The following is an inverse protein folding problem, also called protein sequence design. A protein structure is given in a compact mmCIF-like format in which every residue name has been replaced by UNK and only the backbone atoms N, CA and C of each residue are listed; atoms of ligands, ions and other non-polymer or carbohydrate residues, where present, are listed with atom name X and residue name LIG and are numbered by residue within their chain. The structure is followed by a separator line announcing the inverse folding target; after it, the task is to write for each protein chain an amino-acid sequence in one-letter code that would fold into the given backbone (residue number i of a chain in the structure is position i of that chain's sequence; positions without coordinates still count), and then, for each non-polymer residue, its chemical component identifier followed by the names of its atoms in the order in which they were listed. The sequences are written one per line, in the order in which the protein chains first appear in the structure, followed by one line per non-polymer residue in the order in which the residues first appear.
data_IF_475820897431
#
_entry.id   IF_475820897431
#
_cell.length_a   1.000
_cell.length_b   1.000
_cell.length_c   1.000
_cell.angle_alpha   90.00
_cell.angle_beta   90.00
_cell.angle_gamma   90.00
#
_symmetry.space_group_name_H-M   'P 1'
#
loop_
_entity.id
_entity.type
_entity.pdbx_description
1 polymer ?
#
# COMPACT_ATOMS: atom_id res chain seq x y z
N UNK A 1 -6.23 -11.64 -71.09
CA UNK A 1 -6.97 -10.69 -72.18
C UNK A 1 -7.34 -9.34 -71.92
N UNK A 2 -6.76 -8.36 -71.99
CA UNK A 2 -5.21 -7.57 -71.88
C UNK A 2 -5.06 -6.44 -72.25
N UNK A 3 -4.67 -5.35 -71.70
CA UNK A 3 -2.89 -5.48 -70.92
C UNK A 3 -3.19 -4.89 -69.41
N UNK A 4 -2.25 -4.46 -68.45
CA UNK A 4 -0.75 -4.26 -68.87
C UNK A 4 -0.50 -3.25 -69.38
N UNK A 5 0.88 -2.99 -68.75
CA UNK A 5 1.92 -1.62 -69.14
C UNK A 5 1.40 -0.54 -68.13
N UNK A 6 2.32 0.60 -67.98
CA UNK A 6 3.77 0.23 -67.46
C UNK A 6 4.30 1.15 -66.65
N UNK A 7 5.33 1.70 -66.13
CA UNK A 7 6.50 1.41 -65.73
C UNK A 7 6.75 2.17 -64.44
N UNK A 8 7.99 2.11 -63.43
CA UNK A 8 8.34 2.12 -62.69
C UNK A 8 9.52 3.39 -62.64
N UNK A 9 10.94 3.46 -61.53
CA UNK A 9 11.83 4.12 -61.79
C UNK A 9 12.31 5.47 -61.79
N UNK A 10 12.79 6.77 -61.35
CA UNK A 10 14.22 6.26 -60.78
C UNK A 10 14.54 7.36 -59.02
N UNK A 11 15.49 6.78 -58.32
CA UNK A 11 15.87 7.83 -57.63
C UNK A 11 17.24 8.61 -57.68
N UNK A 12 16.62 9.89 -57.49
CA UNK A 12 18.04 10.86 -57.47
C UNK A 12 18.25 11.93 -56.55
N UNK A 13 19.01 11.92 -55.48
CA UNK A 13 19.89 12.49 -54.87
C UNK A 13 19.72 13.90 -54.57
N UNK A 14 19.97 14.92 -53.37
CA UNK A 14 20.08 15.25 -52.94
C UNK A 14 21.05 16.72 -53.28
N UNK A 15 21.03 18.24 -53.31
CA UNK A 15 21.73 18.75 -52.04
C UNK A 15 21.29 19.48 -51.46
N UNK A 16 21.70 20.33 -50.22
CA UNK A 16 21.27 21.31 -49.30
C UNK A 16 22.11 22.36 -49.79
N UNK A 17 21.55 23.59 -48.88
CA UNK A 17 21.86 25.32 -48.86
C UNK A 17 21.77 26.16 -47.58
N UNK A 18 22.41 26.49 -47.19
CA UNK A 18 22.24 27.21 -46.01
C UNK A 18 21.75 28.37 -46.56
N UNK A 19 21.13 29.86 -45.42
CA UNK A 19 21.50 30.03 -44.44
C UNK A 19 20.20 31.35 -43.39
N UNK A 20 19.90 30.63 -42.13
CA UNK A 20 19.64 32.32 -41.55
C UNK A 20 19.26 31.85 -40.17
N UNK A 21 20.03 32.90 -39.11
CA UNK A 21 20.15 32.91 -37.66
C UNK A 21 18.63 33.95 -37.14
N UNK A 22 18.56 33.00 -35.84
CA UNK A 22 18.01 34.19 -35.01
C UNK A 22 17.45 33.87 -33.26
N UNK A 23 18.74 34.36 -32.63
CA UNK A 23 18.63 34.43 -31.41
C UNK A 23 17.43 34.82 -30.42
N UNK A 24 16.87 33.90 -29.32
CA UNK A 24 17.88 34.46 -28.00
C UNK A 24 17.58 33.16 -27.58
N UNK A 25 18.22 32.79 -26.05
CA UNK A 25 18.26 32.06 -25.30
C UNK A 25 18.01 32.54 -23.74
N UNK A 26 18.23 31.84 -22.60
CA UNK A 26 18.00 32.04 -21.42
C UNK A 26 18.51 30.86 -20.47
N UNK A 27 19.65 31.55 -19.51
CA UNK A 27 20.80 30.54 -18.96
C UNK A 27 20.11 29.63 -17.92
N UNK A 28 20.84 28.59 -17.71
CA UNK A 28 21.06 27.92 -16.53
C UNK A 28 22.68 27.15 -16.30
N UNK A 29 23.67 27.45 -15.76
CA UNK A 29 24.64 27.13 -15.66
C UNK A 29 24.81 26.60 -14.26
N UNK A 30 25.14 25.45 -14.07
CA UNK A 30 26.13 25.02 -12.42
C UNK A 30 27.46 25.37 -12.15
N UNK A 31 28.00 26.20 -11.49
CA UNK A 31 29.25 26.32 -10.86
C UNK A 31 30.41 25.36 -11.05
N UNK A 32 31.63 26.21 -10.99
CA UNK A 32 32.53 25.30 -10.69
C UNK A 32 34.16 25.99 -10.25
N UNK A 33 35.28 26.07 -9.99
CA UNK A 33 36.05 26.58 -9.73
C UNK A 33 36.36 27.38 -8.85
N UNK A 34 36.98 28.14 -8.09
CA UNK A 34 38.70 27.60 -8.06
C UNK A 34 39.47 27.31 -7.29
N UNK A 35 40.88 27.20 -7.95
CA UNK A 35 42.13 27.03 -7.19
C UNK A 35 43.47 26.88 -7.97
N UNK A 36 44.27 28.12 -7.69
CA UNK A 36 45.47 28.86 -8.12
C UNK A 36 46.46 27.41 -8.64
N UNK A 37 47.42 27.63 -9.02
CA UNK A 37 48.59 28.20 -9.31
C UNK A 37 49.39 28.25 -10.27
N UNK A 38 50.16 29.56 -11.32
CA UNK A 38 51.28 29.64 -11.95
C UNK A 38 52.71 28.97 -11.75
N UNK A 39 53.00 28.40 -12.92
CA UNK A 39 54.72 28.62 -12.87
C UNK A 39 55.32 27.62 -14.04
N UNK A 40 56.39 28.17 -14.53
CA UNK A 40 57.13 28.54 -15.93
C UNK A 40 58.57 27.66 -15.89
N UNK A 41 59.51 27.43 -16.97
CA UNK A 41 59.21 27.38 -18.44
C UNK A 41 60.03 26.44 -19.19
N UNK A 42 59.21 25.79 -20.45
CA UNK A 42 60.68 25.50 -21.54
C UNK A 42 61.73 25.29 -21.24
N UNK A 43 62.36 24.27 -21.62
CA UNK A 43 63.82 24.06 -22.66
C UNK A 43 63.98 23.23 -23.99
N UNK A 44 64.30 24.23 -25.08
CA UNK A 44 65.26 24.18 -26.36
C UNK A 44 65.09 25.33 -26.83
N UNK A 45 65.94 25.50 -27.78
CA UNK A 45 67.63 25.48 -27.64
C UNK A 45 68.76 26.96 -27.52
N UNK A 46 69.75 26.76 -27.21
CA UNK A 46 70.56 27.57 -27.20
C UNK A 46 71.35 28.40 -28.12
N UNK A 47 72.10 29.20 -28.28
CA UNK A 47 73.22 29.62 -29.23
C UNK A 47 74.07 30.72 -28.54
N UNK A 48 75.05 30.72 -28.97
CA UNK A 48 75.82 32.40 -28.66
C UNK A 48 76.59 32.66 -27.12
N UNK A 49 77.64 32.70 -26.81
CA UNK A 49 78.52 33.41 -26.19
C UNK A 49 78.69 34.97 -25.07
N UNK A 50 78.89 35.11 -24.06
CA UNK A 50 80.61 34.74 -23.26
C UNK A 50 80.80 34.84 -22.16
N UNK A 51 82.30 34.15 -21.95
CA UNK A 51 83.15 34.79 -20.68
C UNK A 51 82.88 34.58 -19.06
N UNK A 52 84.13 34.76 -18.45
CA UNK A 52 84.03 34.26 -17.32
C UNK A 52 84.38 35.31 -16.55
N UNK A 53 84.69 34.56 -14.54
CA UNK A 53 84.65 33.47 -13.60
C UNK A 53 83.72 33.08 -13.35
N UNK A 54 83.91 31.69 -12.47
CA UNK A 54 84.58 31.14 -11.80
C UNK A 54 84.83 31.76 -10.18
N UNK A 55 84.83 31.15 -8.83
CA UNK A 55 84.40 29.60 -8.79
C UNK A 55 84.41 29.38 -6.87
N UNK A 56 84.28 28.29 -6.22
CA UNK A 56 83.82 26.90 -6.62
C UNK A 56 82.67 26.54 -5.18
N UNK A 57 82.49 25.44 -5.50
CA UNK A 57 81.82 24.46 -4.35
C UNK A 57 80.13 24.39 -4.38
N UNK A 58 79.25 22.86 -4.77
CA UNK A 58 79.38 21.71 -4.62
C UNK A 58 78.40 21.43 -5.64
N UNK A 59 78.14 19.97 -5.97
CA UNK A 59 78.63 18.79 -6.20
C UNK A 59 77.87 17.72 -4.78
N UNK A 60 76.76 17.05 -5.17
CA UNK A 60 77.39 15.47 -5.38
C UNK A 60 75.81 14.79 -6.30
N UNK A 61 76.37 13.96 -6.91
CA UNK A 61 75.34 12.71 -7.73
C UNK A 61 74.76 11.90 -6.70
N UNK A 62 73.85 10.81 -7.02
CA UNK A 62 72.69 10.71 -8.12
C UNK A 62 72.43 9.24 -7.86
N UNK A 63 71.48 8.97 -7.92
CA UNK A 63 71.02 8.12 -8.18
C UNK A 63 69.01 7.54 -8.25
N UNK A 64 69.40 6.54 -9.38
CA UNK A 64 67.74 6.34 -10.01
C UNK A 64 67.54 5.14 -8.79
N UNK A 65 66.09 5.08 -9.31
CA UNK A 65 65.57 3.77 -9.47
C UNK A 65 63.75 3.79 -9.54
N UNK A 66 63.18 3.13 -10.32
CA UNK A 66 61.44 2.47 -9.34
C UNK A 66 60.50 3.49 -9.73
N UNK A 67 60.36 4.75 -10.93
CA UNK A 67 58.92 5.09 -11.43
C UNK A 67 57.99 3.93 -11.92
N UNK A 68 58.00 2.79 -11.35
CA UNK A 68 57.19 1.99 -11.55
C UNK A 68 56.48 1.63 -10.60
N UNK A 69 56.63 2.10 -9.22
CA UNK A 69 55.35 1.69 -8.06
C UNK A 69 54.43 2.87 -7.57
N UNK A 70 55.05 4.05 -7.48
CA UNK A 70 53.86 5.42 -7.46
C UNK A 70 52.75 5.68 -8.34
N UNK A 71 52.72 5.16 -9.33
CA UNK A 71 51.73 5.62 -10.38
C UNK A 71 50.32 4.37 -9.62
N UNK A 72 50.63 2.77 -8.81
CA UNK A 72 50.26 2.21 -8.74
C UNK A 72 49.34 2.80 -7.55
N UNK A 73 49.89 3.49 -6.92
CA UNK A 73 49.52 3.52 -5.55
C UNK A 73 48.20 5.19 -4.82
N UNK A 74 48.20 5.64 -6.75
CA UNK A 74 47.46 7.13 -6.57
C UNK A 74 46.12 6.63 -7.09
N UNK A 75 46.47 5.13 -8.15
CA UNK A 75 45.42 4.30 -8.54
C UNK A 75 44.50 3.48 -7.23
N UNK A 76 45.48 3.16 -6.86
CA UNK A 76 44.59 2.81 -5.37
C UNK A 76 43.60 3.11 -4.15
N UNK A 77 44.38 4.56 -4.01
CA UNK A 77 43.53 5.91 -3.43
C UNK A 77 42.26 6.42 -4.70
N UNK A 78 42.34 6.77 -5.71
CA UNK A 78 41.24 6.99 -6.59
C UNK A 78 39.71 5.92 -6.43
N UNK A 79 40.37 4.82 -6.01
CA UNK A 79 39.13 3.54 -6.36
C UNK A 79 39.10 2.90 -4.77
N UNK A 80 38.97 4.07 -3.62
CA UNK A 80 38.27 4.01 -2.31
C UNK A 80 37.08 5.24 -3.28
N UNK A 81 36.23 4.75 -4.06
CA UNK A 81 34.94 5.01 -4.39
C UNK A 81 33.87 5.03 -3.28
N UNK A 82 33.07 6.08 -3.45
CA UNK A 82 32.15 6.79 -2.23
C UNK A 82 31.67 5.85 -2.20
N UNK A 83 32.22 5.16 -1.30
CA UNK A 83 30.43 3.75 0.01
C UNK A 83 30.35 4.50 0.74
N UNK A 84 29.87 6.25 0.54
CA UNK A 84 28.45 6.73 0.87
C UNK A 84 27.51 5.41 1.37
N UNK A 85 27.91 4.98 2.59
CA UNK A 85 26.86 4.38 2.99
C UNK A 85 25.71 5.18 3.56
N UNK A 86 25.06 5.65 2.44
CA UNK A 86 23.86 6.52 2.95
C UNK A 86 22.82 5.81 4.32
N UNK A 87 23.49 6.28 5.51
CA UNK A 87 22.55 6.11 6.32
C UNK A 87 21.14 5.73 6.09
N UNK A 88 20.63 4.45 7.07
CA UNK A 88 19.56 3.71 5.95
C UNK A 88 18.27 4.51 6.85
N UNK A 89 17.53 5.32 4.91
CA UNK A 89 16.14 5.94 5.07
C UNK A 89 15.57 5.37 6.39
N UNK A 90 14.98 6.47 7.49
CA UNK A 90 14.15 6.14 8.71
C UNK A 90 13.06 5.65 7.84
N UNK A 91 12.38 5.05 8.41
CA UNK A 91 11.28 4.26 7.73
C UNK A 91 9.95 5.25 7.88
N UNK A 92 9.37 5.61 6.78
CA UNK A 92 7.88 6.57 6.81
C UNK A 92 6.89 5.66 6.05
N UNK A 93 5.83 6.43 6.41
CA UNK A 93 3.86 6.08 6.17
C UNK A 93 3.91 5.07 5.25
N UNK A 94 4.80 5.23 3.91
CA UNK A 94 4.53 4.93 2.80
C UNK A 94 5.36 2.76 2.98
N UNK A 95 6.86 3.41 3.31
CA UNK A 95 7.38 1.68 4.51
C UNK A 95 6.07 1.20 4.70
N UNK A 96 5.57 1.55 6.06
CA UNK A 96 4.75 1.07 6.67
C UNK A 96 3.17 0.72 5.89
N UNK A 97 2.59 1.47 5.30
CA UNK A 97 1.62 1.13 4.22
C UNK A 97 2.00 -0.48 3.27
N UNK A 98 3.22 -0.40 2.81
CA UNK A 98 3.73 -1.08 2.11
C UNK A 98 3.46 -2.82 2.69
N UNK A 99 4.13 -2.93 4.32
CA UNK A 99 4.24 -3.59 5.10
C UNK A 99 3.10 -4.32 5.68
N UNK A 100 1.95 -2.83 5.73
CA UNK A 100 0.32 -3.52 6.11
C UNK A 100 -0.37 -4.25 5.15
N UNK A 101 0.10 -3.68 3.67
CA UNK A 101 -0.14 -4.45 2.27
C UNK A 101 0.31 -5.82 2.51
N UNK A 102 1.10 -6.04 2.89
CA UNK A 102 2.04 -7.57 2.75
C UNK A 102 1.71 -8.36 3.67
N UNK A 103 1.15 -8.03 5.10
CA UNK A 103 0.57 -8.59 6.33
C UNK A 103 -0.99 -8.79 5.96
N UNK A 104 -1.34 -8.18 5.09
CA UNK A 104 -2.88 -7.78 4.45
C UNK A 104 -2.85 -9.33 3.54
N UNK A 105 -1.92 -9.69 2.84
CA UNK A 105 -2.05 -10.93 1.43
C UNK A 105 -1.24 -12.41 2.43
N UNK A 106 -0.78 -12.12 3.79
CA UNK A 106 -0.58 -12.81 4.36
C UNK A 106 -1.82 -13.57 5.33
N UNK A 107 -2.45 -12.28 5.94
CA UNK A 107 -3.77 -12.77 6.45
C UNK A 107 -4.91 -13.06 5.70
N UNK A 108 -4.82 -12.96 4.66
CA UNK A 108 -6.00 -13.54 3.46
C UNK A 108 -5.76 -14.78 2.95
N UNK A 109 -4.22 -15.05 2.80
CA UNK A 109 -3.98 -16.29 2.48
C UNK A 109 -4.45 -17.40 3.63
N UNK A 110 -4.54 -16.92 5.05
CA UNK A 110 -5.01 -17.42 6.24
C UNK A 110 -6.44 -17.81 6.09
N UNK A 111 -7.25 -16.76 6.09
CA UNK A 111 -8.24 -16.74 6.21
C UNK A 111 -9.09 -17.42 4.38
N UNK A 112 -8.79 -17.70 3.27
CA UNK A 112 -8.89 -17.89 2.24
C UNK A 112 -8.72 -19.81 2.92
N UNK A 113 -7.38 -20.14 3.31
CA UNK A 113 -7.79 -21.92 3.33
C UNK A 113 -8.46 -22.11 4.25
N UNK A 114 -9.49 -21.38 5.30
CA UNK A 114 -10.44 -21.92 5.45
C UNK A 114 -11.48 -22.55 4.54
N UNK A 115 -11.83 -21.23 4.04
CA UNK A 115 -13.34 -21.55 3.16
C UNK A 115 -13.24 -20.59 1.76
N UNK A 116 -13.78 -21.91 1.00
CA UNK A 116 -14.40 -20.89 -0.97
C UNK A 116 -15.66 -20.19 -0.48
N UNK A 117 -16.15 -19.25 0.55
CA UNK A 117 -16.56 -18.01 0.53
C UNK A 117 -16.33 -16.83 -0.23
N UNK A 118 -17.40 -15.74 -0.02
CA UNK A 118 -16.87 -14.29 0.36
C UNK A 118 -16.26 -14.33 1.42
N UNK A 119 -15.10 -12.83 0.99
CA UNK A 119 -13.92 -12.57 2.14
C UNK A 119 -14.07 -11.30 1.90
N UNK A 120 -14.07 -10.61 3.06
CA UNK A 120 -13.67 -8.87 3.04
C UNK A 120 -13.19 -8.75 4.93
N UNK A 121 -11.95 -7.97 4.98
CA UNK A 121 -11.62 -7.38 6.03
C UNK A 121 -10.81 -5.89 5.87
N UNK A 122 -10.60 -5.39 6.83
CA UNK A 122 -9.40 -4.23 6.91
C UNK A 122 -7.96 -4.58 7.71
N UNK A 123 -7.13 -4.47 6.55
CA UNK A 123 -6.00 -5.21 7.19
C UNK A 123 -5.15 -3.79 7.90
N UNK A 124 -5.78 -2.28 7.44
CA UNK A 124 -5.31 -1.61 8.56
C UNK A 124 -5.83 -1.32 9.54
N UNK A 125 -7.10 -1.87 9.67
CA UNK A 125 -7.76 -1.54 10.88
C UNK A 125 -7.20 -2.28 11.69
N UNK A 126 -6.89 -3.69 12.12
CA UNK A 126 -6.63 -4.66 12.06
C UNK A 126 -5.02 -4.54 12.41
N UNK A 127 -4.30 -4.27 11.57
CA UNK A 127 -2.31 -3.33 11.91
C UNK A 127 -2.79 -2.37 13.23
N UNK A 128 -3.54 -1.59 13.49
CA UNK A 128 -3.45 -0.48 13.84
C UNK A 128 -3.62 -0.82 15.39
N UNK A 129 -5.16 -2.07 15.35
CA UNK A 129 -5.49 -2.12 16.86
C UNK A 129 -4.37 -3.56 17.26
N UNK A 130 -3.77 -3.92 16.35
CA UNK A 130 -2.50 -4.68 17.05
C UNK A 130 -1.00 -3.54 17.50
N UNK A 131 -1.08 -2.55 16.97
CA UNK A 131 -0.02 -1.73 17.00
C UNK A 131 -0.35 -0.42 18.45
N UNK A 132 -1.61 -0.80 18.76
CA UNK A 132 -2.46 -0.25 19.82
C UNK A 132 -1.41 -1.16 21.09
N UNK A 133 -1.51 -2.49 20.85
CA UNK A 133 -1.18 -3.18 22.11
C UNK A 133 0.48 -3.15 21.53
N UNK A 134 1.13 -2.59 21.28
CA UNK A 134 2.66 -2.69 21.26
C UNK A 134 2.97 -1.59 21.85
N UNK A 135 2.19 -0.60 22.30
CA UNK A 135 2.40 0.20 23.87
C UNK A 135 2.71 -0.57 24.71
N UNK A 136 2.13 -1.49 25.15
CA UNK A 136 1.43 -2.41 26.40
C UNK A 136 2.94 -3.97 26.35
N UNK A 137 3.18 -4.70 25.24
CA UNK A 137 3.64 -5.61 24.62
C UNK A 137 4.87 -5.60 25.00
N UNK A 138 5.80 -5.99 25.85
CA UNK A 138 7.37 -6.21 26.34
C UNK A 138 7.95 -7.74 25.86
N UNK A 139 9.29 -7.51 25.86
CA UNK A 139 9.42 -8.99 25.33
C UNK A 139 9.20 -9.71 24.00
N UNK A 140 9.28 -11.05 24.04
CA UNK A 140 8.62 -12.01 23.19
C UNK A 140 7.80 -11.37 22.79
N UNK A 141 6.61 -10.89 23.27
CA UNK A 141 5.04 -10.40 23.16
C UNK A 141 4.98 -9.34 22.26
N UNK A 142 5.94 -8.39 22.47
CA UNK A 142 6.16 -7.41 21.35
C UNK A 142 6.58 -7.79 20.05
N UNK A 143 7.72 -8.92 19.94
CA UNK A 143 8.30 -9.52 18.74
C UNK A 143 7.38 -10.03 18.15
N UNK A 144 6.98 -11.07 18.34
CA UNK A 144 5.61 -11.66 17.95
C UNK A 144 5.07 -11.04 17.51
N UNK A 145 4.26 -9.98 17.48
CA UNK A 145 3.21 -8.93 17.26
C UNK A 145 3.92 -8.30 16.23
N UNK A 146 5.20 -7.43 16.35
CA UNK A 146 5.90 -6.91 14.98
C UNK A 146 6.52 -8.03 14.30
N UNK A 147 6.71 -9.13 14.64
CA UNK A 147 7.06 -10.43 13.11
C UNK A 147 6.05 -10.22 12.81
N UNK A 148 4.39 -11.09 13.42
CA UNK A 148 3.52 -11.32 12.53
C UNK A 148 2.62 -10.28 12.11
N UNK A 149 2.71 -8.91 11.91
CA UNK A 149 2.76 -8.20 11.06
C UNK A 149 3.41 -7.61 10.13
N UNK A 150 4.62 -7.99 9.81
CA UNK A 150 5.79 -8.25 8.97
C UNK A 150 6.58 -6.52 8.91
N UNK A 151 6.54 -6.31 10.44
CA UNK A 151 6.71 -4.81 10.79
C UNK A 151 8.34 -4.51 11.04
N UNK A 152 9.00 -6.25 11.28
CA UNK A 152 10.40 -6.31 11.49
C UNK A 152 11.49 -4.77 10.80
N UNK A 153 11.38 -4.93 9.22
CA UNK A 153 11.65 -3.93 8.56
C UNK A 153 11.49 -2.62 9.41
N UNK A 154 10.69 -2.09 10.14
CA UNK A 154 10.22 -0.98 10.81
C UNK A 154 10.77 -0.60 11.87
N UNK A 155 11.02 -1.72 12.56
CA UNK A 155 11.42 -1.80 14.06
C UNK A 155 13.14 -1.58 14.16
N UNK A 156 13.73 -1.10 13.18
CA UNK A 156 15.09 -0.85 13.17
C UNK A 156 15.68 -0.50 14.55
N UNK A 157 15.40 0.59 15.05
CA UNK A 157 16.09 1.19 15.75
C UNK A 157 15.58 0.77 17.56
N UNK A 158 14.76 0.16 17.46
CA UNK A 158 14.45 -0.71 18.63
C UNK A 158 13.64 0.50 19.85
N UNK A 159 13.40 1.38 19.01
CA UNK A 159 12.01 2.56 19.59
C UNK A 159 10.58 2.27 19.57
N UNK A 160 10.10 1.98 20.76
CA UNK A 160 8.70 1.02 21.11
C UNK A 160 7.81 2.06 20.24
N UNK A 161 8.07 3.58 20.06
CA UNK A 161 6.85 4.29 20.16
C UNK A 161 6.99 4.31 18.30
N UNK A 162 7.79 4.35 17.61
CA UNK A 162 8.21 4.34 16.20
C UNK A 162 6.81 3.95 15.61
N UNK A 163 6.44 2.67 15.94
CA UNK A 163 5.45 2.10 14.85
C UNK A 163 4.08 2.32 15.11
N UNK A 164 3.69 3.14 16.17
CA UNK A 164 2.25 3.54 16.97
C UNK A 164 2.23 4.75 16.20
N UNK A 165 3.35 5.93 16.02
CA UNK A 165 3.77 6.90 15.94
C UNK A 165 3.09 6.95 14.24
N UNK A 166 4.08 6.01 13.34
CA UNK A 166 3.14 5.82 11.95
C UNK A 166 2.27 5.77 11.48
N UNK A 167 1.50 4.76 11.90
CA UNK A 167 -0.30 4.60 12.20
C UNK A 167 -0.92 5.75 12.89
N UNK A 168 -0.31 6.51 14.05
CA UNK A 168 -0.94 7.68 14.02
C UNK A 168 -0.94 8.59 12.90
N UNK A 169 0.11 8.67 12.41
CA UNK A 169 0.57 10.07 10.96
C UNK A 169 0.14 8.86 9.91
N UNK A 170 -0.14 7.65 9.57
CA UNK A 170 -0.90 7.06 8.44
C UNK A 170 -2.35 7.38 8.64
N UNK A 171 -2.50 7.60 10.03
CA UNK A 171 -4.45 7.74 10.06
C UNK A 171 -4.84 8.98 9.56
N UNK A 172 -4.03 10.18 10.67
CA UNK A 172 -3.99 11.38 10.30
C UNK A 172 -3.71 11.70 8.71
N UNK A 173 -3.10 11.66 8.14
CA UNK A 173 -3.25 11.40 6.63
C UNK A 173 -4.48 10.72 5.79
N UNK A 174 -4.89 10.00 6.11
CA UNK A 174 -6.16 9.14 5.07
C UNK A 174 -7.47 10.37 6.05
N UNK A 175 -7.55 10.58 7.55
CA UNK A 175 -8.83 11.12 7.64
C UNK A 175 -8.72 12.93 7.30
N UNK A 176 -7.48 13.11 6.41
CA UNK A 176 -7.38 14.68 5.96
C UNK A 176 -8.47 14.60 4.60
N UNK A 177 -8.38 13.87 4.22
CA UNK A 177 -9.98 13.73 3.19
C UNK A 177 -10.96 13.49 3.27
N UNK A 178 -11.64 14.84 3.93
CA UNK A 178 -13.41 14.73 4.63
C UNK A 178 -14.14 13.96 4.06
N UNK A 179 -14.36 13.46 2.86
CA UNK A 179 -14.72 13.08 1.65
C UNK A 179 -14.78 11.20 1.25
N UNK A 180 -13.87 11.15 2.69
CA UNK A 180 -13.96 9.30 2.73
C UNK A 180 -14.31 8.73 3.96
N UNK A 181 -15.70 9.03 3.88
CA UNK A 181 -16.62 8.14 4.75
C UNK A 181 -16.53 7.12 5.09
N UNK A 182 -16.03 6.86 6.16
CA UNK A 182 -15.20 5.15 6.64
C UNK A 182 -15.27 5.74 8.28
N UNK A 183 -16.78 4.93 8.78
CA UNK A 183 -16.98 4.68 10.04
C UNK A 183 -15.90 3.63 11.07
N UNK A 184 -14.88 4.25 11.67
CA UNK A 184 -14.48 2.91 12.43
C UNK A 184 -14.39 3.42 13.82
N UNK A 185 -14.05 1.86 14.54
CA UNK A 185 -14.09 2.01 16.26
C UNK A 185 -13.18 0.82 16.49
N UNK A 186 -12.34 1.03 16.96
CA UNK A 186 -11.33 0.23 17.69
C UNK A 186 -11.47 0.33 19.71
N UNK A 187 -11.49 -0.83 19.68
CA UNK A 187 -12.07 -0.30 21.21
C UNK A 187 -10.95 -1.92 22.30
N UNK A 188 -10.51 -1.06 23.52
CA UNK A 188 -10.15 -2.49 24.71
C UNK A 188 -10.69 -2.45 25.58
N UNK A 189 -12.11 -3.94 25.65
CA UNK A 189 -12.83 -3.85 26.96
C UNK A 189 -11.95 -4.81 27.80
N UNK A 190 -11.93 -4.46 29.02
CA UNK A 190 -11.12 -4.98 30.17
C UNK A 190 -11.48 -5.61 31.41
N UNK A 191 -11.47 -6.92 31.52
CA UNK A 191 -12.17 -7.10 33.58
C UNK A 191 -11.78 -6.33 34.19
N UNK A 192 -12.67 -5.59 35.18
CA UNK A 192 -12.68 -5.11 35.73
C UNK A 192 -12.02 -5.35 37.28
N UNK A 193 -11.42 -6.19 37.30
CA UNK A 193 -10.59 -6.61 38.27
C UNK A 193 -9.06 -6.40 38.33
N UNK A 194 -8.84 -5.91 36.92
CA UNK A 194 -7.30 -5.70 36.54
C UNK A 194 -7.62 -4.28 36.47
N UNK A 195 -6.27 -3.50 36.95
CA UNK A 195 -6.10 -2.08 37.18
C UNK A 195 -5.45 -1.47 35.51
N UNK A 196 -5.72 -0.76 35.04
CA UNK A 196 -5.11 -0.33 34.03
C UNK A 196 -4.16 1.16 34.06
N UNK A 197 -3.13 1.38 33.25
CA UNK A 197 -1.91 1.89 33.77
C UNK A 197 -2.31 3.07 32.91
N UNK A 198 -2.47 4.67 33.37
CA UNK A 198 -3.13 5.45 33.51
C UNK A 198 -2.19 6.12 31.74
N UNK A 199 -1.16 6.18 31.62
CA UNK A 199 -0.53 5.99 30.72
C UNK A 199 -1.04 5.20 29.34
N UNK A 200 -1.04 4.43 29.68
CA UNK A 200 -1.53 3.31 28.36
C UNK A 200 -2.81 4.00 27.64
N UNK A 201 -3.94 4.03 28.89
CA UNK A 201 -5.21 4.46 28.42
C UNK A 201 -4.93 6.29 28.11
N UNK A 202 -4.24 7.32 28.14
CA UNK A 202 -3.87 8.43 27.57
C UNK A 202 -3.15 7.79 26.05
N UNK A 203 -2.71 7.33 26.39
CA UNK A 203 -1.85 7.01 24.98
C UNK A 203 -2.71 6.26 23.81
N UNK A 204 -3.82 5.71 24.26
CA UNK A 204 -4.58 4.37 23.39
C UNK A 204 -5.57 5.63 22.92
N UNK A 205 -6.17 6.76 23.43
CA UNK A 205 -7.08 7.80 23.16
C UNK A 205 -6.20 8.79 22.32
N UNK A 206 -5.53 8.64 22.71
CA UNK A 206 -4.38 9.80 21.65
C UNK A 206 -3.51 9.76 20.33
N UNK A 207 -3.06 8.25 20.54
CA UNK A 207 -2.49 7.79 19.35
C UNK A 207 -3.52 7.07 18.07
N UNK A 208 -4.79 6.45 18.62
CA UNK A 208 -5.65 5.59 17.86
C UNK A 208 -6.98 5.99 17.85
N UNK A 209 -7.25 6.77 18.68
CA UNK A 209 -9.09 7.84 18.99
C UNK A 209 -9.43 6.32 19.50
N UNK A 210 -8.99 5.12 20.14
CA UNK A 210 -9.70 3.50 20.58
C UNK A 210 -9.76 4.05 22.40
N UNK A 211 -11.17 3.74 22.72
CA UNK A 211 -11.72 3.29 24.50
C UNK A 211 -11.33 2.44 24.82
N UNK A 212 -10.80 2.65 25.94
CA UNK A 212 -10.71 2.15 26.66
C UNK A 212 -11.65 1.42 27.72
N UNK A 213 -12.36 0.34 28.30
CA UNK A 213 -13.52 0.68 29.47
C UNK A 213 -13.10 -0.88 30.12
N UNK A 214 -13.50 -0.67 31.25
CA UNK A 214 -13.61 -1.95 32.33
C UNK A 214 -15.09 -2.44 32.15
N UNK A 215 -15.04 -3.84 32.44
CA UNK A 215 -16.16 -4.49 32.46
C UNK A 215 -16.31 -5.28 33.15
N UNK A 216 -17.44 -5.64 33.88
CA UNK A 216 -17.43 -7.20 34.51
C UNK A 216 -17.95 -7.92 33.07
N UNK A 217 -17.23 -9.15 32.98
CA UNK A 217 -17.25 -10.43 31.99
C UNK A 217 -18.24 -11.52 32.83
N UNK A 218 -18.11 -11.19 34.03
CA UNK A 218 -19.04 -12.86 34.82
C UNK A 218 -20.50 -12.24 34.58
N UNK A 219 -20.83 -11.09 33.90
CA UNK A 219 -22.42 -10.80 33.95
C UNK A 219 -22.76 -10.82 32.76
N UNK A 220 -22.39 -11.64 32.01
CA UNK A 220 -22.12 -11.85 30.15
C UNK A 220 -23.18 -11.15 29.54
N UNK A 221 -24.53 -11.13 29.76
CA UNK A 221 -25.59 -10.68 29.20
C UNK A 221 -25.22 -9.59 29.25
N UNK A 222 -25.30 -8.51 30.30
CA UNK A 222 -24.87 -7.41 30.48
C UNK A 222 -23.59 -6.71 29.66
N UNK A 223 -22.57 -7.26 29.65
CA UNK A 223 -21.82 -6.69 29.26
C UNK A 223 -21.83 -7.13 27.67
N UNK A 224 -21.99 -8.23 27.09
CA UNK A 224 -22.46 -8.11 25.96
C UNK A 224 -23.34 -7.07 25.29
N UNK A 225 -24.25 -6.62 25.64
CA UNK A 225 -24.95 -5.52 26.04
C UNK A 225 -24.66 -4.28 25.64
N UNK A 226 -23.67 -3.84 26.75
CA UNK A 226 -22.39 -2.74 26.43
C UNK A 226 -21.54 -2.82 25.85
N UNK A 227 -21.23 -4.13 24.93
CA UNK A 227 -20.22 -4.19 23.75
C UNK A 227 -21.11 -3.75 22.55
N UNK A 228 -21.98 -4.31 22.39
CA UNK A 228 -22.96 -4.32 21.03
C UNK A 228 -23.71 -2.90 20.88
N UNK A 229 -23.56 -2.21 22.47
CA UNK A 229 -24.17 -1.12 22.35
C UNK A 229 -23.11 0.04 21.93
N UNK A 230 -21.67 0.22 22.50
CA UNK A 230 -20.85 0.63 21.89
C UNK A 230 -20.30 0.81 20.47
N UNK A 231 -20.25 -0.96 20.20
CA UNK A 231 -20.20 -1.04 18.54
C UNK A 231 -20.87 -0.27 17.39
N UNK A 232 -22.54 -0.15 18.10
CA UNK A 232 -23.44 0.43 17.11
C UNK A 232 -23.49 1.58 17.07
N UNK A 233 -23.36 3.06 18.76
CA UNK A 233 -22.60 4.00 18.73
C UNK A 233 -21.86 4.57 17.76
N UNK A 234 -20.63 3.66 17.83
CA UNK A 234 -19.63 3.75 17.00
C UNK A 234 -19.35 3.77 15.39
N UNK A 235 -20.69 3.36 15.08
CA UNK A 235 -20.90 2.84 13.60
C UNK A 235 -22.43 3.59 13.26
N UNK A 236 -22.64 4.65 13.54
CA UNK A 236 -24.23 4.90 13.25
C UNK A 236 -25.31 4.16 13.27
N UNK A 237 -25.51 3.26 13.94
CA UNK A 237 -26.23 1.98 14.09
C UNK A 237 -25.83 1.23 13.15
N UNK A 238 -25.22 1.37 11.73
CA UNK A 238 -24.71 0.17 10.89
C UNK A 238 -24.12 -1.13 11.19
N UNK A 239 -23.59 -0.85 12.37
CA UNK A 239 -23.61 -2.55 12.85
C UNK A 239 -24.05 -2.41 14.33
N UNK A 240 -25.07 -3.79 13.90
CA UNK A 240 -25.81 -3.68 15.47
C UNK A 240 -25.72 -4.47 16.45
N UNK A 241 -24.92 -5.81 16.23
CA UNK A 241 -24.29 -6.72 17.12
C UNK A 241 -22.75 -6.93 16.33
N UNK A 242 -22.27 -7.05 17.58
CA UNK A 242 -20.44 -7.80 17.51
C UNK A 242 -20.83 -8.89 18.03
N UNK A 243 -21.23 -9.10 19.29
CA UNK A 243 -21.22 -10.46 20.27
C UNK A 243 -22.76 -10.71 19.94
N UNK A 244 -22.38 -12.26 19.61
CA UNK A 244 -23.77 -13.18 20.24
C UNK A 244 -23.88 -14.11 21.79
N UNK A 245 -22.51 -13.29 21.71
CA UNK A 245 -22.04 -14.20 23.46
C UNK A 245 -20.87 -13.84 24.11
N UNK A 246 -20.46 -13.82 25.48
CA UNK A 246 -19.32 -13.70 26.38
C UNK A 246 -19.41 -14.43 26.99
N UNK A 247 -17.62 -15.13 27.22
CA UNK A 247 -17.42 -16.25 28.12
C UNK A 247 -17.16 -15.33 29.21
N UNK A 248 -17.42 -15.57 30.42
CA UNK A 248 -17.31 -15.17 31.96
C UNK A 248 -15.63 -15.33 32.25
N UNK A 249 -14.96 -15.76 31.83
CA UNK A 249 -13.51 -15.69 31.84
C UNK A 249 -12.70 -15.23 31.52
N UNK A 250 -13.51 -14.09 30.28
CA UNK A 250 -12.83 -13.10 29.23
C UNK A 250 -11.89 -12.08 30.31
N UNK A 251 -10.62 -12.02 30.39
CA UNK A 251 -10.03 -11.20 30.57
C UNK A 251 -9.61 -9.34 30.36
N UNK A 252 -9.90 -10.02 29.00
CA UNK A 252 -9.44 -8.64 27.82
C UNK A 252 -9.61 -9.52 26.22
N UNK A 253 -10.65 -8.17 25.80
CA UNK A 253 -11.38 -8.16 24.17
C UNK A 253 -10.95 -6.86 24.07
N UNK A 254 -10.54 -7.02 22.68
CA UNK A 254 -10.09 -6.19 21.48
C UNK A 254 -10.86 -6.33 20.20
N UNK A 255 -11.68 -5.16 19.99
CA UNK A 255 -12.61 -4.73 19.10
C UNK A 255 -12.26 -3.31 18.32
N UNK A 256 -12.23 -4.47 16.96
CA UNK A 256 -11.94 -4.01 15.64
C UNK A 256 -13.55 -3.67 14.97
N UNK A 257 -14.54 -2.36 14.68
CA UNK A 257 -15.13 -2.34 13.78
C UNK A 257 -15.12 -1.38 12.77
N UNK A 258 -15.68 -1.34 11.73
CA UNK A 258 -15.14 -0.85 10.27
C UNK A 258 -16.39 -0.75 9.56
N UNK A 259 -17.31 0.31 8.97
CA UNK A 259 -18.04 0.36 7.72
C UNK A 259 -17.88 1.44 6.87
N UNK A 260 -17.42 0.83 5.65
CA UNK A 260 -17.23 1.98 4.61
C UNK A 260 -18.87 1.88 3.31
N UNK A 261 -19.04 3.26 3.26
CA UNK A 261 -19.49 3.41 1.88
C UNK A 261 -19.28 4.82 1.66
N UNK A 262 -18.16 4.99 0.36
CA UNK A 262 -17.78 5.78 -0.33
C UNK A 262 -18.16 6.38 -1.79
N UNK A 263 -18.67 7.65 -1.91
CA UNK A 263 -19.11 8.39 -2.92
C UNK A 263 -18.24 8.61 -4.17
N UNK A 264 -18.59 8.18 -5.18
CA UNK A 264 -17.89 7.93 -6.62
C UNK A 264 -17.29 8.97 -6.62
N UNK A 265 -16.44 8.77 -7.25
CA UNK A 265 -15.38 10.47 -8.19
C UNK A 265 -16.87 10.87 -9.36
N UNK A 266 -17.21 10.04 -9.86
CA UNK A 266 -17.77 9.98 -10.93
C UNK A 266 -19.29 8.34 -10.58
N UNK A 267 -20.32 8.80 -10.38
CA UNK A 267 -21.59 7.86 -9.90
C UNK A 267 -21.57 7.28 -11.39
N UNK A 268 -22.59 5.94 -11.14
CA UNK A 268 -22.85 5.17 -11.91
C UNK A 268 -24.19 5.60 -12.16
N UNK A 269 -25.19 5.43 -13.30
CA UNK A 269 -26.50 6.54 -13.60
C UNK A 269 -27.72 4.74 -12.93
N UNK A 270 -28.50 4.74 -12.17
CA UNK A 270 -29.62 3.99 -11.48
C UNK A 270 -30.68 3.48 -12.46
N UNK A 271 -30.46 4.09 -13.31
CA UNK A 271 -31.14 3.96 -14.88
C UNK A 271 -30.51 3.13 -15.94
N UNK A 272 -29.37 3.13 -15.62
CA UNK A 272 -28.51 1.74 -16.46
C UNK A 272 -28.31 1.03 -15.47
N UNK A 273 -28.91 0.71 -13.93
CA UNK A 273 -28.58 -0.91 -13.41
C UNK A 273 -29.26 -1.70 -14.02
N UNK A 274 -29.42 -2.62 -14.68
CA UNK A 274 -30.05 -4.40 -14.93
C UNK A 274 -29.76 -5.41 -14.24
N UNK A 275 -30.77 -6.45 -14.25
CA UNK A 275 -30.66 -7.35 -13.60
C UNK A 275 -30.01 -7.87 -14.73
N UNK A 276 -28.60 -8.97 -14.62
CA UNK A 276 -27.94 -10.16 -15.00
C UNK A 276 -27.48 -11.39 -14.72
N UNK A 277 -26.98 -12.08 -15.31
CA UNK A 277 -26.38 -12.96 -14.56
C UNK A 277 -24.39 -13.03 -14.21
N UNK A 278 -24.64 -13.37 -12.78
CA UNK A 278 -23.48 -13.33 -12.14
C UNK A 278 -23.13 -15.28 -12.44
N UNK A 279 -22.05 -15.73 -12.69
CA UNK A 279 -21.12 -17.12 -12.52
C UNK A 279 -21.00 -17.46 -11.41
N UNK A 280 -21.45 -17.48 -10.26
CA UNK A 280 -20.80 -17.75 -9.06
C UNK A 280 -19.56 -19.16 -9.60
N UNK A 281 -20.03 -19.87 -9.84
CA UNK A 281 -19.51 -21.13 -10.61
C UNK A 281 -19.85 -21.59 -12.33
N UNK A 282 -19.22 -22.64 -12.82
CA UNK A 282 -19.53 -23.98 -13.71
C UNK A 282 -20.88 -23.65 -14.47
N UNK A 283 -21.80 -24.18 -12.90
CA UNK A 283 -23.04 -24.44 -12.59
C UNK A 283 -23.96 -23.86 -11.87
N UNK A 284 -23.66 -23.59 -11.37
CA UNK A 284 -23.93 -22.23 -10.08
C UNK A 284 -24.47 -20.88 -10.83
N UNK A 285 -25.33 -19.74 -11.32
CA UNK A 285 -25.71 -18.55 -11.89
C UNK A 285 -26.58 -18.27 -11.02
N UNK A 286 -26.40 -17.12 -10.40
CA UNK A 286 -27.77 -16.02 -9.97
C UNK A 286 -28.10 -14.64 -10.87
N UNK A 287 -28.69 -14.09 -10.13
CA UNK A 287 -29.24 -12.29 -10.91
C UNK A 287 -28.90 -12.06 -9.88
N UNK A 288 -28.07 -10.81 -10.66
CA UNK A 288 -27.74 -9.51 -9.83
C UNK A 288 -27.99 -8.24 -10.12
N UNK A 289 -27.97 -6.76 -9.52
CA UNK A 289 -28.34 -5.68 -10.23
C UNK A 289 -27.06 -5.56 -10.76
N UNK A 290 -26.45 -5.07 -11.75
CA UNK A 290 -25.63 -4.96 -12.17
C UNK A 290 -25.24 -3.36 -12.98
N UNK A 291 -24.70 -2.56 -12.51
CA UNK A 291 -24.52 -1.30 -12.82
C UNK A 291 -23.95 -1.36 -14.29
N UNK A 292 -24.05 -0.51 -15.16
CA UNK A 292 -23.34 0.02 -16.26
C UNK A 292 -22.80 1.58 -16.18
N UNK A 293 -21.60 1.23 -16.72
CA UNK A 293 -20.88 2.64 -17.16
C UNK A 293 -19.85 2.73 -18.30
N UNK A 294 -19.84 3.75 -19.52
CA UNK A 294 -19.05 3.79 -20.41
C UNK A 294 -18.21 5.33 -19.86
N UNK A 295 -16.85 5.06 -19.96
CA UNK A 295 -16.20 6.26 -19.56
C UNK A 295 -14.24 5.81 -19.94
N UNK A 296 -13.71 7.10 -19.38
CA UNK A 296 -12.02 6.50 -19.94
C UNK A 296 -11.21 5.87 -18.42
N UNK A 297 -11.64 5.16 -17.58
CA UNK A 297 -11.23 4.13 -16.99
C UNK A 297 -9.85 3.88 -16.66
N UNK A 298 -8.75 3.51 -15.87
CA UNK A 298 -8.05 3.24 -15.89
C UNK A 298 -7.57 1.71 -15.90
N UNK A 299 -6.68 1.11 -16.52
CA UNK A 299 -6.62 -0.70 -16.42
C UNK A 299 -5.23 -1.53 -16.58
N UNK A 300 -5.04 -2.47 -15.99
CA UNK A 300 -4.20 -3.25 -16.06
C UNK A 300 -4.18 -4.81 -16.44
N UNK A 301 -3.19 -5.53 -17.11
CA UNK A 301 -3.29 -6.82 -17.02
C UNK A 301 -2.04 -7.41 -16.58
N UNK A 302 -2.64 -8.35 -15.71
CA UNK A 302 -1.71 -9.71 -15.35
C UNK A 302 -1.55 -10.73 -16.03
N UNK A 303 -0.48 -11.28 -16.69
CA UNK A 303 -0.33 -12.21 -17.26
C UNK A 303 0.17 -13.42 -16.84
N UNK A 304 0.64 -13.78 -15.80
CA UNK A 304 1.21 -14.73 -14.87
C UNK A 304 -0.31 -15.08 -14.39
N UNK A 305 -1.30 -13.99 -13.45
CA UNK A 305 -2.66 -14.34 -12.75
C UNK A 305 -3.65 -15.10 -13.89
N UNK A 306 -3.04 -14.43 -15.14
CA UNK A 306 -4.03 -14.22 -16.11
C UNK A 306 -5.76 -13.64 -15.71
N UNK A 307 -5.00 -12.22 -15.33
CA UNK A 307 -6.42 -11.25 -14.77
C UNK A 307 -6.16 -9.93 -15.06
N UNK A 308 -7.56 -9.12 -15.63
CA UNK A 308 -7.47 -7.98 -15.97
C UNK A 308 -7.70 -7.44 -14.81
N UNK A 309 -7.02 -6.06 -14.66
CA UNK A 309 -7.60 -5.32 -13.25
C UNK A 309 -7.96 -4.50 -14.12
N UNK A 310 -8.56 -3.29 -13.01
CA UNK A 310 -9.91 -2.44 -12.87
C UNK A 310 -9.55 -1.16 -11.93
N UNK A 311 -9.42 0.09 -12.69
CA UNK A 311 -9.48 1.05 -10.67
C UNK A 311 -10.68 2.03 -11.38
N UNK A 312 -11.56 2.21 -10.00
CA UNK A 312 -12.39 2.88 -10.25
C UNK A 312 -12.24 4.12 -8.95
N UNK A 313 -12.64 5.40 -9.00
CA UNK A 313 -12.17 6.14 -8.14
C UNK A 313 -13.39 6.66 -6.90
N UNK A 314 -13.59 6.49 -5.92
CA UNK A 314 -13.87 7.30 -5.07
C UNK A 314 -13.49 8.84 -4.68
N UNK A 315 -14.21 9.33 -4.19
CA UNK A 315 -14.15 11.02 -3.66
C UNK A 315 -13.36 10.70 -2.38
N UNK A 316 -12.57 11.66 -1.81
CA UNK A 316 -11.59 11.45 -0.29
C UNK A 316 -10.64 10.58 -0.91
N UNK A 317 -9.37 11.03 -1.87
CA UNK A 317 -8.53 10.13 -1.97
C UNK A 317 -8.65 8.78 -2.20
N UNK A 318 -9.58 8.19 -1.86
CA UNK A 318 -9.42 6.58 -2.35
C UNK A 318 -9.77 6.11 -3.55
N UNK A 319 -9.51 4.59 -3.70
CA UNK A 319 -9.99 4.13 -4.95
C UNK A 319 -10.09 2.49 -4.73
N UNK A 320 -11.16 1.79 -5.63
CA UNK A 320 -11.44 0.39 -5.56
C UNK A 320 -10.76 -0.34 -6.65
N UNK A 321 -10.11 -0.65 -6.71
CA UNK A 321 -9.11 -2.09 -7.59
C UNK A 321 -10.41 -2.89 -7.97
N UNK A 322 -10.85 -3.82 -8.60
CA UNK A 322 -11.10 -4.43 -9.15
C UNK A 322 -9.88 -6.00 -9.98
N UNK A 323 -10.03 -6.95 -9.33
CA UNK A 323 -9.14 -7.88 -9.83
C UNK A 323 -9.79 -8.97 -10.57
N UNK A 324 -10.03 -9.28 -11.68
CA UNK A 324 -11.13 -10.55 -12.41
C UNK A 324 -10.38 -11.03 -13.03
N UNK A 325 -10.27 -12.60 -12.55
CA UNK A 325 -9.52 -13.40 -13.34
C UNK A 325 -10.01 -13.88 -14.80
N UNK A 326 -9.57 -14.47 -15.80
CA UNK A 326 -9.95 -14.95 -16.76
C UNK A 326 -10.33 -15.95 -16.90
N UNK A 327 -11.92 -16.41 -18.12
CA UNK A 327 -13.08 -17.52 -17.88
C UNK A 327 -12.59 -19.07 -17.67
N UNK A 328 -11.12 -19.03 -18.10
CA UNK A 328 -10.49 -20.05 -18.28
C UNK A 328 -9.48 -20.21 -17.17
N UNK A 329 -9.20 -19.54 -16.35
CA UNK A 329 -7.80 -19.34 -14.95
C UNK A 329 -9.09 -20.10 -13.72
N UNK A 330 -8.43 -20.43 -12.65
CA UNK A 330 -9.28 -20.56 -11.57
C UNK A 330 -8.79 -19.35 -10.60
N UNK A 331 -9.92 -19.02 -9.74
CA UNK A 331 -9.29 -18.18 -8.89
C UNK A 331 -8.16 -18.32 -8.01
N UNK A 332 -7.93 -19.14 -7.25
CA UNK A 332 -7.66 -19.95 -6.41
C UNK A 332 -5.93 -19.69 -6.28
N UNK A 333 -5.50 -19.50 -7.74
CA UNK A 333 -4.32 -19.13 -8.15
C UNK A 333 -3.86 -17.10 -7.77
N UNK A 334 -5.00 -16.82 -7.51
CA UNK A 334 -4.76 -15.22 -7.15
C UNK A 334 -4.68 -15.51 -5.80
N UNK A 335 -5.52 -16.45 -4.97
CA UNK A 335 -5.02 -16.72 -3.45
C UNK A 335 -3.92 -16.83 -3.35
N UNK A 336 -3.48 -18.02 -3.75
CA UNK A 336 -1.83 -18.17 -3.47
C UNK A 336 -0.88 -16.93 -3.96
N UNK A 337 -0.57 -16.42 -5.43
CA UNK A 337 -0.18 -15.68 -5.74
C UNK A 337 -0.05 -14.31 -4.83
N UNK A 338 -1.00 -13.68 -4.20
CA UNK A 338 -1.05 -11.98 -4.36
C UNK A 338 -0.11 -12.17 -3.23
N UNK A 339 0.60 -10.56 -3.72
CA UNK A 339 1.55 -10.39 -3.21
C UNK A 339 1.41 -8.72 -2.83
N UNK A 340 2.26 -7.86 -1.79
CA UNK A 340 2.12 -6.41 -1.96
C UNK A 340 3.02 -5.94 -3.30
N UNK A 341 3.67 -6.82 -3.59
CA UNK A 341 4.94 -6.22 -5.06
C UNK A 341 3.58 -6.51 -6.53
N UNK A 342 3.13 -7.24 -6.02
CA UNK A 342 2.20 -7.57 -7.34
C UNK A 342 1.10 -6.56 -7.47
N UNK A 343 0.34 -6.25 -6.58
CA UNK A 343 -0.51 -5.47 -5.96
C UNK A 343 -0.19 -3.13 -6.45
N UNK A 344 1.20 -3.36 -6.02
CA UNK A 344 2.17 -1.91 -6.58
C UNK A 344 2.30 -2.11 -7.80
N UNK A 345 2.78 -3.15 -8.07
CA UNK A 345 3.03 -3.04 -9.66
C UNK A 345 1.71 -3.41 -10.56
N UNK A 346 0.66 -3.48 -10.52
CA UNK A 346 -0.87 -2.96 -11.04
C UNK A 346 -0.98 -1.39 -11.03
N UNK A 347 -1.01 -1.28 -9.72
CA UNK A 347 -1.17 0.35 -9.77
C UNK A 347 -0.09 1.51 -10.33
N UNK A 348 1.25 1.13 -10.59
CA UNK A 348 2.23 1.48 -11.50
C UNK A 348 1.98 1.40 -12.79
N UNK A 349 0.79 0.54 -12.93
CA UNK A 349 1.60 -0.21 -14.57
C UNK A 349 -0.08 0.32 -15.46
N UNK A 350 -1.04 0.98 -15.01
CA UNK A 350 -2.08 1.04 -15.39
C UNK A 350 -2.11 2.16 -15.97
N UNK A 351 -3.36 1.55 -17.39
CA UNK A 351 -3.03 2.72 -18.94
C UNK A 351 -4.83 3.09 -18.56
N UNK A 352 -5.27 4.14 -19.21
CA UNK A 352 -5.97 5.02 -19.14
C UNK A 352 -7.25 4.66 -20.67
N UNK A 353 -7.91 3.89 -20.97
CA UNK A 353 -8.63 3.54 -21.84
C UNK A 353 -10.31 3.75 -22.07
N UNK A 354 -10.78 4.27 -22.55
CA UNK A 354 -12.32 3.94 -23.07
C UNK A 354 -12.87 3.09 -22.95
N UNK A 355 -13.85 1.99 -22.15
CA UNK A 355 -14.50 1.11 -21.79
C UNK A 355 -15.72 1.60 -21.36
N UNK A 356 -16.71 0.28 -21.70
CA UNK A 356 -17.90 -0.14 -20.63
C UNK A 356 -17.27 -0.58 -19.38
N UNK A 357 -17.74 -0.45 -18.49
CA UNK A 357 -17.88 -1.20 -17.03
C UNK A 357 -19.06 -2.10 -16.32
N UNK A 358 -19.34 -3.14 -16.44
CA UNK A 358 -20.60 -3.88 -15.41
C UNK A 358 -19.96 -4.30 -14.26
N UNK A 359 -20.66 -3.62 -13.40
CA UNK A 359 -19.91 -4.12 -12.22
C UNK A 359 -21.40 -4.54 -10.82
N UNK A 360 -21.37 -5.37 -10.32
CA UNK A 360 -22.96 -5.92 -9.75
C UNK A 360 -22.67 -5.03 -8.56
N UNK A 361 -23.85 -4.31 -8.08
CA UNK A 361 -23.78 -3.80 -6.50
C UNK A 361 -23.58 -5.39 -5.69
N UNK A 362 -23.25 -5.03 -4.74
CA UNK A 362 -23.01 -5.82 -3.56
C UNK A 362 -22.32 -5.36 -1.98
N UNK A 363 -23.90 -6.24 -1.32
CA UNK A 363 -23.14 -5.68 0.11
C UNK A 363 -22.47 -7.07 0.89
N UNK A 364 -21.44 -6.34 2.00
CA UNK A 364 -20.63 -7.61 2.53
C UNK A 364 -20.96 -7.43 3.88
N UNK A 365 -20.53 -8.27 5.31
CA UNK A 365 -20.94 -7.89 6.41
C UNK A 365 -19.64 -9.41 7.00
N UNK A 366 -18.72 -9.16 7.48
CA UNK A 366 -17.55 -10.55 7.70
C UNK A 366 -17.22 -10.37 9.10
N UNK A 367 -17.17 -11.39 9.88
CA UNK A 367 -16.75 -11.22 11.48
C UNK A 367 -15.23 -12.34 11.33
N UNK A 368 -14.88 -11.91 12.27
CA UNK A 368 -13.37 -13.16 11.90
C UNK A 368 -13.31 -12.45 13.44
N UNK A 369 -12.89 -14.22 14.14
CA UNK A 369 -12.07 -14.69 15.46
C UNK A 369 -10.71 -14.06 15.38
N UNK A 370 -10.15 -13.28 14.96
CA UNK A 370 -8.58 -12.93 14.71
C UNK A 370 -7.87 -13.54 15.90
N UNK A 371 -8.12 -13.76 17.19
CA UNK A 371 -7.07 -15.01 18.13
C UNK A 371 -7.24 -16.18 17.80
N UNK A 372 -8.50 -16.76 16.71
CA UNK A 372 -7.62 -18.05 16.43
C UNK A 372 -7.19 -18.03 15.44
N UNK A 373 -7.04 -17.36 14.30
CA UNK A 373 -5.86 -16.96 12.96
C UNK A 373 -4.65 -16.51 13.47
N UNK A 374 -4.47 -15.33 13.91
CA UNK A 374 -3.31 -14.74 14.22
C UNK A 374 -2.15 -15.91 14.84
N UNK A 375 -2.52 -16.91 15.68
CA UNK A 375 -1.50 -18.10 15.97
C UNK A 375 -0.64 -18.49 14.84
N UNK A 376 -1.28 -18.80 14.12
CA UNK A 376 -0.75 -19.39 12.19
C UNK A 376 -0.24 -18.30 11.67
N UNK A 377 -0.20 -16.83 12.24
CA UNK A 377 0.99 -16.15 11.27
C UNK A 377 2.22 -15.66 12.73
N UNK A 378 1.79 -16.81 13.76
CA UNK A 378 3.10 -16.49 14.73
C UNK A 378 2.86 -15.37 15.91
N UNK A 379 1.97 -14.92 15.80
CA UNK A 379 1.05 -13.96 17.04
C UNK A 379 0.76 -15.04 18.34
N UNK A 380 1.38 -15.82 19.11
CA UNK A 380 0.87 -16.41 19.68
C UNK A 380 0.72 -16.30 21.23
N UNK A 381 1.73 -15.45 21.81
CA UNK A 381 2.13 -15.73 23.24
C UNK A 381 1.17 -14.14 23.63
N UNK A 382 0.63 -13.68 23.17
CA UNK A 382 0.10 -12.84 23.42
C UNK A 382 -1.81 -12.88 23.93
N UNK A 383 -2.34 -14.28 23.48
CA UNK A 383 -3.20 -15.06 23.85
C UNK A 383 -2.88 -16.15 25.36
N UNK A 384 -1.91 -16.00 25.36
CA UNK A 384 -1.49 -17.15 26.73
C UNK A 384 -1.21 -16.27 27.59
N UNK A 385 -1.24 -17.19 28.98
CA UNK A 385 -1.06 -16.67 30.30
C UNK A 385 0.50 -16.47 30.51
N UNK A 386 1.46 -16.35 29.53
CA UNK A 386 2.75 -16.25 29.18
C UNK A 386 2.91 -14.61 28.46
N UNK A 387 1.78 -13.84 28.24
CA UNK A 387 2.02 -13.13 28.02
C UNK A 387 2.25 -11.59 28.32
N UNK A 388 3.57 -10.84 27.82
CA UNK A 388 3.80 -9.77 28.95
C UNK A 388 3.24 -7.99 28.47
N UNK A 389 2.19 -8.00 29.15
CA UNK A 389 1.35 -6.70 29.09
C UNK A 389 1.34 -5.64 29.75
N UNK A 390 2.63 -6.14 30.15
CA UNK A 390 2.81 -5.42 32.01
C UNK A 390 3.30 -3.28 31.69
N UNK A 391 3.29 -3.12 30.48
CA UNK A 391 2.87 -1.47 30.11
C UNK A 391 1.11 -1.11 30.12
N UNK A 392 0.29 -2.28 30.25
CA UNK A 392 -0.89 -1.78 30.38
C UNK A 392 -1.65 -2.50 31.26
N UNK A 393 -1.05 -3.17 32.25
CA UNK A 393 -1.42 -3.47 34.08
C UNK A 393 -0.34 -3.97 34.63
N UNK A 394 0.29 -3.73 35.81
CA UNK A 394 0.96 -4.49 36.80
C UNK A 394 0.14 -5.74 37.33
N UNK A 395 -0.99 -5.85 37.40
CA UNK A 395 -1.43 -7.38 37.45
C UNK A 395 -1.23 -8.56 36.97
N UNK A 396 -0.92 -9.29 37.31
CA UNK A 396 -0.61 -11.32 36.77
C UNK A 396 -1.16 -11.83 35.80
N UNK A 397 -0.20 -12.13 34.65
CA UNK A 397 -1.45 -13.29 33.96
C UNK A 397 -2.40 -12.60 33.03
N UNK A 398 -2.58 -11.68 33.00
CA UNK A 398 -3.39 -10.47 32.08
C UNK A 398 -2.95 -11.06 30.65
N UNK A 399 -3.76 -11.49 29.75
CA UNK A 399 -3.72 -12.06 28.39
C UNK A 399 -4.63 -11.00 27.67
N UNK A 400 -4.29 -11.41 26.33
CA UNK A 400 -5.48 -11.01 25.18
C UNK A 400 -6.68 -12.28 25.42
N UNK A 401 -7.63 -11.97 25.43
CA UNK A 401 -8.63 -13.04 25.37
C UNK A 401 -9.43 -13.64 24.32
N UNK A 402 -9.61 -12.26 23.66
CA UNK A 402 -10.78 -12.55 22.41
C UNK A 402 -10.01 -11.15 21.39
N UNK A 403 -9.81 -11.67 20.02
CA UNK A 403 -9.91 -10.67 19.25
C UNK A 403 -10.90 -10.33 18.25
N UNK A 404 -11.74 -9.68 17.74
CA UNK A 404 -12.92 -9.93 16.91
C UNK A 404 -12.77 -8.59 16.30
N UNK A 405 -12.63 -8.73 14.71
CA UNK A 405 -12.60 -8.15 13.83
C UNK A 405 -13.66 -7.77 12.82
N UNK A 406 -14.30 -7.17 13.00
CA UNK A 406 -16.01 -6.46 11.85
C UNK A 406 -16.00 -6.00 11.04
N UNK A 407 -15.67 -6.15 9.39
CA UNK A 407 -15.79 -5.23 8.53
C UNK A 407 -17.02 -5.27 7.72
N UNK A 408 -17.83 -4.22 6.97
CA UNK A 408 -19.39 -3.96 6.77
C UNK A 408 -18.43 -3.25 4.98
N UNK A 409 -18.92 -3.36 4.29
CA UNK A 409 -19.13 -2.24 3.17
C UNK A 409 -20.35 -2.77 2.27
N UNK A 410 -20.73 -1.63 1.41
CA UNK A 410 -22.07 -1.63 0.50
C UNK A 410 -21.70 -0.63 -0.79
N UNK A 411 -21.60 -1.43 -1.60
CA UNK A 411 -21.33 -0.62 -2.92
C UNK A 411 -22.12 -1.03 -3.76
N UNK A 412 -22.99 0.83 -4.39
CA UNK A 412 -24.49 0.70 -4.96
C UNK A 412 -23.89 1.91 -6.14
N UNK A 413 -24.73 2.69 -6.77
CA UNK A 413 -24.70 3.57 -7.81
C UNK A 413 -23.71 5.08 -7.73
N UNK A 414 -23.79 5.23 -6.20
CA UNK A 414 -23.88 6.37 -5.40
C UNK A 414 -22.95 7.11 -5.31
N UNK A 415 -23.09 8.93 -6.05
CA UNK A 415 -22.03 9.80 -5.87
C UNK A 415 -22.68 10.93 -6.15
N UNK A 416 -22.32 11.94 -5.62
CA UNK A 416 -23.62 13.41 -6.08
C UNK A 416 -23.44 13.20 -7.33
N UNK A 417 -24.62 13.48 -8.48
CA UNK A 417 -25.08 13.65 -9.24
C UNK A 417 -24.29 14.61 -10.24
N UNK A 418 -23.41 14.70 -10.58
CA UNK A 418 -22.72 15.14 -11.85
C UNK A 418 -23.49 15.37 -12.73
N UNK A 419 -23.53 16.33 -14.04
CA UNK A 419 -24.58 15.78 -15.00
C UNK A 419 -23.76 15.23 -15.95
N UNK A 420 -24.55 14.05 -16.71
CA UNK A 420 -23.73 13.52 -17.57
C UNK A 420 -23.68 14.27 -18.97
N UNK A 421 -23.05 14.96 -18.95
CA UNK A 421 -22.43 15.99 -20.38
C UNK A 421 -22.01 15.24 -21.63
N UNK A 422 -23.05 14.23 -21.89
CA UNK A 422 -22.91 13.28 -23.11
C UNK A 422 -22.17 14.55 -24.35
N UNK A 423 -20.71 14.62 -24.55
CA UNK A 423 -20.40 15.30 -26.15
C UNK A 423 -20.94 14.24 -27.05
N UNK A 424 -21.54 14.32 -27.87
CA UNK A 424 -22.25 13.71 -29.07
C UNK A 424 -20.41 14.04 -30.43
N UNK A 425 -19.40 13.50 -29.61
CA UNK A 425 -18.77 13.50 -30.82
C UNK A 425 -18.62 12.49 -31.32
N UNK A 426 -18.76 12.82 -33.32
CA UNK A 426 -18.85 11.44 -34.17
C UNK A 426 -17.43 10.88 -34.01
N UNK A 427 -17.51 9.80 -33.52
CA UNK A 427 -16.08 8.87 -33.83
C UNK A 427 -16.40 7.61 -34.35
N UNK A 428 -15.16 7.34 -35.38
CA UNK A 428 -15.64 6.36 -35.77
C UNK A 428 -15.70 4.76 -35.13
N UNK A 429 -17.05 4.17 -35.42
CA UNK A 429 -18.10 3.10 -34.76
C UNK A 429 -17.16 1.87 -34.85
N UNK A 430 -15.71 1.88 -33.98
CA UNK A 430 -15.51 0.48 -33.03
C UNK A 430 -16.40 0.34 -31.90
N UNK A 431 -16.69 -0.81 -31.55
CA UNK A 431 -17.13 -1.47 -30.38
C UNK A 431 -16.54 -1.38 -29.27
N UNK A 432 -16.82 -0.27 -28.29
CA UNK A 432 -16.42 -0.05 -26.83
C UNK A 432 -15.07 -1.18 -26.07
N UNK A 433 -14.49 -0.75 -25.76
CA UNK A 433 -13.95 -2.60 -24.71
C UNK A 433 -14.45 -2.82 -24.07
N UNK A 434 -14.83 -4.20 -23.41
CA UNK A 434 -15.96 -4.41 -21.76
C UNK A 434 -15.23 -4.69 -21.08
N UNK A 435 -15.52 -4.41 -19.30
CA UNK A 435 -14.70 -5.25 -18.41
C UNK A 435 -16.49 -5.52 -17.41
N UNK A 436 -16.48 -6.79 -17.69
CA UNK A 436 -17.18 -7.07 -17.06
C UNK A 436 -17.18 -8.10 -15.87
N UNK A 437 -17.93 -7.93 -14.98
CA UNK A 437 -17.58 -8.26 -13.49
C UNK A 437 -18.41 -9.22 -13.11
N UNK A 438 -19.19 -10.77 -13.91
CA UNK A 438 -20.11 -11.46 -13.92
C UNK A 438 -19.72 -12.70 -13.39
N UNK A 439 -18.30 -12.47 -12.61
CA UNK A 439 -17.95 -14.10 -11.83
C UNK A 439 -16.76 -13.80 -10.88
N UNK A 440 -16.48 -14.85 -10.06
CA UNK A 440 -16.08 -14.32 -8.78
C UNK A 440 -14.55 -13.57 -9.37
N UNK A 441 -14.22 -12.29 -7.86
CA UNK A 441 -13.10 -11.02 -8.68
C UNK A 441 -12.62 -10.87 -7.00
N UNK A 442 -11.86 -10.71 -6.73
CA UNK A 442 -10.88 -9.89 -5.75
C UNK A 442 -11.28 -8.45 -5.90
N UNK A 443 -11.38 -7.97 -4.26
CA UNK A 443 -11.02 -6.26 -4.47
C UNK A 443 -10.17 -5.34 -3.48
N UNK A 444 -9.56 -4.11 -4.10
CA UNK A 444 -9.12 -3.96 -3.09
C UNK A 444 -9.56 -2.67 -2.71
N UNK A 445 -9.90 -1.83 -1.45
CA UNK A 445 -9.45 -0.01 -1.13
C UNK A 445 -8.54 -0.13 -1.16
N UNK A 446 -8.14 1.18 -1.54
CA UNK A 446 -6.45 1.96 -0.94
C UNK A 446 -6.47 3.29 -1.48
N UNK A 447 -5.94 3.64 -0.32
CA UNK A 447 -5.56 5.89 -0.31
C UNK A 447 -4.46 5.87 -1.64
N UNK A 448 -4.86 6.58 -2.49
CA UNK A 448 -3.46 6.87 -3.29
C UNK A 448 -2.94 7.68 -2.81
N UNK A 449 -3.07 8.47 -2.08
CA UNK A 449 -1.43 9.69 -1.46
C UNK A 449 -0.56 8.82 -0.32
N UNK A 450 -1.28 7.91 0.19
CA UNK A 450 -0.20 7.01 0.96
C UNK A 450 0.18 5.33 0.30
N UNK A 451 -0.41 5.68 -0.42
CA UNK A 451 -0.34 4.16 -0.96
C UNK A 451 -1.02 2.62 0.05
N UNK A 452 -1.68 2.89 1.05
CA UNK A 452 -1.83 2.12 2.11
C UNK A 452 -3.48 1.50 1.59
N UNK A 453 -3.37 -0.08 1.75
CA UNK A 453 -4.45 -0.81 1.55
C UNK A 453 -5.61 -0.67 2.95
N UNK A 454 -6.13 -0.46 2.91
CA UNK A 454 -7.92 0.29 3.61
C UNK A 454 -8.94 -1.30 3.48
N UNK A 455 -8.93 -1.66 2.89
CA UNK A 455 -9.61 -3.12 2.80
C UNK A 455 -9.08 -3.69 1.56
N UNK A 456 -9.28 -5.07 1.54
CA UNK A 456 -9.34 -6.40 1.22
C UNK A 456 -10.46 -7.26 0.79
N UNK A 457 -11.26 -7.78 -0.28
CA UNK A 457 -11.50 -8.73 -0.63
C UNK A 457 -11.88 -9.72 -1.38
N UNK A 458 -12.83 -10.74 -1.29
CA UNK A 458 -13.00 -11.69 -3.08
C UNK A 458 -14.65 -12.00 -2.70
N UNK A 459 -15.14 -11.54 -3.88
CA UNK A 459 -16.57 -11.73 -4.02
C UNK A 459 -17.25 -13.25 -4.66
N UNK A 460 -17.62 -14.28 -4.10
CA UNK A 460 -17.42 -15.74 -4.63
C UNK A 460 -18.93 -15.51 -5.67
N UNK A 461 -19.83 -14.99 -4.50
CA UNK A 461 -21.42 -14.83 -4.81
C UNK A 461 -22.00 -13.50 -4.66
N UNK A 462 -22.46 -12.05 -5.01
CA UNK A 462 -23.00 -10.92 -4.76
C UNK A 462 -24.33 -11.23 -4.02
N UNK A 463 -24.80 -12.11 -4.05
CA UNK A 463 -26.29 -12.50 -3.16
C UNK A 463 -25.91 -12.97 -1.73
N UNK A 464 -24.83 -12.69 -1.34
CA UNK A 464 -24.35 -13.46 0.06
C UNK A 464 -23.70 -12.20 1.16
N UNK A 465 -23.68 -12.02 2.51
CA UNK A 465 -23.16 -10.80 2.84
C UNK A 465 -21.94 -11.58 3.15
#
# INVERSE_FOLDING_TARGET
MDTLEEEAVSAGIAPAFWDHWGFTGVTGSLCSFPLWTVVKDIRRRSQNTTDLPRQPVCECQDHKMEWRVLFSLIYSSGFLCVLESQAPKAPDVRDLAFKNTDFAMNLYRKISSYHDKNIFFSPLSVSTSFASLLLAAKGSTRAEIVKGLNLNPIDVTGDAALIPQLFEQLQKNISQDEKLHSEQGTALFIDERFTVEREFGDQMETFFGADVTAVDFSKTELSKSIINEYVSRKTGGKVSEMLTSVEPLTQMMLLNTIFFQGDWDRPFDPNSTEMSRFYVDKYNVVQVPMMVKEDKFFTAEDGELRARVLRLPYRGGAALIIVLPDTAADYTAIDDEISAERFHGWIKNMRRIKMEVHLPKFKMEQSYNLHEILPHLGISSVFLHSANLTGLSKDAHLKVSQVLHKAVIEVDEKGTTAASATSVGITAYSLPATFIVNRPFFFFLYHEATSSLLFMGRVIDPTKN
#
